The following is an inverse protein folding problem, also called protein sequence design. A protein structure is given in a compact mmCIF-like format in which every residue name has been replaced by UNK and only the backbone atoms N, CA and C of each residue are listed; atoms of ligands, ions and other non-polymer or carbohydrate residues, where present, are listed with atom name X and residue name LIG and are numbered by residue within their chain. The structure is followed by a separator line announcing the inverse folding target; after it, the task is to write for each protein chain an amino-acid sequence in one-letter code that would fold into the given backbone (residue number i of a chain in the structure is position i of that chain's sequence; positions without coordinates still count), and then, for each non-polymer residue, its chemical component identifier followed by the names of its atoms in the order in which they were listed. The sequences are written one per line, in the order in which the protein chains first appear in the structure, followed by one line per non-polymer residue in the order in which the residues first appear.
data_IF_643887887421
#
_entry.id   IF_643887887421
#
_cell.length_a   1.000
_cell.length_b   1.000
_cell.length_c   1.000
_cell.angle_alpha   90.00
_cell.angle_beta   90.00
_cell.angle_gamma   90.00
#
_symmetry.space_group_name_H-M   'P 1'
#
loop_
_entity.id
_entity.type
_entity.pdbx_description
1 polymer ?
#
# COMPACT_ATOMS: atom_id res chain seq x y z
N UNK A 1 22.11 -3.70 0.99
CA UNK A 1 21.79 -2.94 2.34
C UNK A 1 20.79 -4.11 3.06
N UNK A 2 21.45 -4.75 4.28
CA UNK A 2 20.62 -5.76 5.13
C UNK A 2 20.30 -4.81 6.59
N UNK A 3 18.84 -5.09 6.14
CA UNK A 3 17.81 -4.54 8.00
C UNK A 3 18.41 -5.59 8.96
N UNK A 4 19.06 -5.68 9.62
CA UNK A 4 19.74 -6.24 10.91
C UNK A 4 18.68 -6.35 12.31
N UNK A 5 17.79 -5.22 12.39
CA UNK A 5 17.01 -4.95 13.80
C UNK A 5 15.30 -5.02 12.79
N UNK A 6 14.92 -5.78 11.95
CA UNK A 6 13.38 -6.05 11.76
C UNK A 6 13.10 -6.82 12.23
N UNK A 7 11.76 -6.43 13.06
CA UNK A 7 11.04 -7.27 13.80
C UNK A 7 9.87 -7.77 12.75
N UNK A 8 10.00 -9.09 12.13
CA UNK A 8 8.40 -9.56 11.31
C UNK A 8 7.15 -9.83 12.08
N UNK A 9 6.59 -8.75 12.22
CA UNK A 9 5.05 -8.92 13.14
C UNK A 9 4.39 -9.93 12.07
N UNK A 10 3.91 -10.85 12.81
CA UNK A 10 2.61 -11.93 11.32
C UNK A 10 1.65 -11.14 11.44
N UNK A 11 0.32 -11.35 10.56
CA UNK A 11 -1.32 -10.96 10.45
C UNK A 11 -1.62 -11.42 9.89
N UNK A 12 -2.88 -11.00 9.71
CA UNK A 12 -4.41 -11.42 8.96
C UNK A 12 -4.00 -11.55 7.39
N UNK A 13 -3.97 -10.36 7.34
CA UNK A 13 -3.35 -9.82 5.68
C UNK A 13 -1.98 -9.51 4.98
N UNK A 14 -1.22 -10.04 4.50
CA UNK A 14 -0.21 -9.72 4.34
C UNK A 14 0.26 -8.29 3.54
N UNK A 15 -0.48 -7.73 2.64
CA UNK A 15 -0.11 -6.39 2.33
C UNK A 15 -0.41 -5.62 4.26
N UNK A 16 -1.51 -5.59 4.89
CA UNK A 16 -1.75 -4.74 6.41
C UNK A 16 -0.35 -4.67 6.93
N UNK A 17 -0.13 -6.62 6.90
CA UNK A 17 1.33 -7.09 7.95
C UNK A 17 2.66 -6.04 7.80
N UNK A 18 2.87 -6.57 6.02
CA UNK A 18 3.79 -5.59 5.26
C UNK A 18 3.90 -4.17 5.71
N UNK A 19 3.26 -3.63 5.66
CA UNK A 19 2.75 -1.76 6.03
C UNK A 19 3.16 -1.71 7.52
N UNK A 20 2.82 -3.09 8.31
CA UNK A 20 2.99 -2.38 10.11
C UNK A 20 4.14 -2.61 10.27
N UNK A 21 4.89 -4.07 9.65
CA UNK A 21 6.24 -3.64 9.51
C UNK A 21 7.35 -2.57 9.64
N UNK A 22 6.77 -2.11 8.29
CA UNK A 22 7.30 -1.16 7.62
C UNK A 22 7.68 0.52 8.64
N UNK A 23 6.29 0.40 8.85
CA UNK A 23 5.67 1.87 9.72
C UNK A 23 6.34 1.57 11.24
N UNK A 24 6.17 0.67 11.79
CA UNK A 24 6.61 0.34 13.11
C UNK A 24 8.43 0.09 13.59
N UNK A 25 9.21 -0.16 12.41
CA UNK A 25 10.55 -0.29 12.22
C UNK A 25 10.86 1.62 12.03
N UNK A 26 10.01 2.58 11.23
CA UNK A 26 10.00 3.63 11.60
C UNK A 26 9.64 4.80 12.84
N UNK A 27 8.96 3.87 14.29
CA UNK A 27 8.90 3.77 15.29
C UNK A 27 7.66 4.71 15.06
N UNK A 28 6.78 3.92 14.82
CA UNK A 28 4.95 4.43 15.03
C UNK A 28 4.70 2.85 14.88
N UNK A 29 4.09 2.97 16.33
CA UNK A 29 3.46 1.44 16.86
C UNK A 29 1.81 1.92 16.03
N UNK A 30 1.37 1.41 14.80
CA UNK A 30 0.12 1.27 14.44
C UNK A 30 -0.36 -0.65 14.46
N UNK A 31 -1.74 -0.59 14.98
CA UNK A 31 -2.28 -1.89 15.16
C UNK A 31 -2.28 -2.30 13.57
N UNK A 32 -2.24 -3.98 13.40
CA UNK A 32 -2.95 -4.07 12.21
C UNK A 32 -4.14 -3.49 11.15
N UNK A 33 -4.91 -3.42 12.23
CA UNK A 33 -6.52 -2.82 11.54
C UNK A 33 -6.49 -1.43 11.16
N UNK A 34 -5.63 -0.75 11.77
CA UNK A 34 -5.60 0.76 11.08
C UNK A 34 -4.28 0.79 9.85
N UNK A 35 -3.57 0.39 9.71
CA UNK A 35 -2.66 -0.49 8.20
C UNK A 35 -3.46 -1.24 7.09
N UNK A 36 -4.34 -1.71 7.62
CA UNK A 36 -5.21 -2.35 6.78
C UNK A 36 -6.50 -1.06 6.24
N UNK A 37 -6.66 -0.78 7.22
CA UNK A 37 -7.59 0.83 6.80
C UNK A 37 -7.13 1.39 5.77
N UNK A 38 -5.53 1.80 5.69
CA UNK A 38 -5.11 2.75 5.00
C UNK A 38 -5.06 2.61 3.72
N UNK A 39 -5.83 3.10 2.73
CA UNK A 39 -6.25 2.76 1.25
C UNK A 39 -7.65 2.32 1.06
N UNK A 40 -8.59 2.15 1.80
CA UNK A 40 -9.51 1.40 1.63
C UNK A 40 -10.28 0.22 2.28
N UNK A 41 -9.07 -0.23 2.96
CA UNK A 41 -9.37 -1.34 3.99
C UNK A 41 -9.84 -2.54 2.91
N UNK A 42 -11.04 -3.24 3.05
CA UNK A 42 -11.74 -4.30 1.90
C UNK A 42 -12.42 -3.47 0.31
N UNK A 43 -11.00 -3.21 -0.45
CA UNK A 43 -11.48 -2.81 -1.30
C UNK A 43 -10.84 -3.36 -2.84
N UNK A 44 -11.68 -3.19 -3.86
CA UNK A 44 -10.28 -4.08 -5.37
C UNK A 44 -10.55 -3.27 -6.31
N UNK A 45 -9.71 -3.09 -6.83
CA UNK A 45 -9.54 -2.21 -8.56
C UNK A 45 -9.49 -3.25 -9.59
N UNK A 46 -10.90 -3.03 -10.44
CA UNK A 46 -10.93 -3.88 -11.29
C UNK A 46 -10.38 -2.72 -13.02
N UNK A 47 -8.86 -3.66 -13.84
CA UNK A 47 -8.33 -2.33 -14.43
C UNK A 47 -8.66 -3.44 -15.73
N UNK A 48 -9.49 -3.16 -16.78
CA UNK A 48 -9.75 -3.59 -18.17
C UNK A 48 -8.88 -3.06 -19.02
N UNK A 49 -7.62 -3.79 -19.32
CA UNK A 49 -6.58 -3.42 -20.51
C UNK A 49 -6.23 -4.29 -21.55
N UNK A 50 -6.66 -2.77 -22.65
CA UNK A 50 -6.91 -3.02 -23.85
C UNK A 50 -5.64 -3.55 -24.53
N UNK A 51 -4.78 -3.56 -24.18
CA UNK A 51 -3.52 -3.54 -25.29
C UNK A 51 -2.57 -4.68 -24.40
N UNK A 52 -2.68 -5.06 -23.07
CA UNK A 52 -1.81 -5.87 -22.19
C UNK A 52 -2.61 -7.39 -22.47
N UNK A 53 -1.68 -8.55 -21.77
CA UNK A 53 -2.54 -9.43 -21.26
C UNK A 53 -1.51 -10.01 -20.09
N UNK A 54 -2.38 -10.26 -18.42
CA UNK A 54 -3.86 -10.58 -19.16
C UNK A 54 -4.42 -9.33 -19.31
N UNK A 55 -5.83 -9.45 -20.27
CA UNK A 55 -6.76 -8.10 -20.25
C UNK A 55 -7.42 -7.67 -19.20
N UNK A 56 -7.61 -8.23 -18.15
CA UNK A 56 -8.41 -8.06 -16.96
C UNK A 56 -7.37 -8.48 -15.52
N UNK A 57 -7.32 -7.20 -14.87
CA UNK A 57 -6.64 -7.35 -13.73
C UNK A 57 -7.43 -6.71 -12.88
N UNK A 58 -7.95 -7.66 -11.29
CA UNK A 58 -8.35 -7.35 -10.06
C UNK A 58 -7.23 -7.54 -9.16
N UNK A 59 -7.12 -6.13 -8.55
CA UNK A 59 -6.21 -6.07 -7.62
C UNK A 59 -6.72 -5.36 -6.14
N UNK A 60 -6.38 -5.85 -4.73
CA UNK A 60 -6.96 -5.39 -3.78
C UNK A 60 -6.47 -4.08 -2.96
N UNK A 61 -5.39 -3.76 -3.61
CA UNK A 61 -5.01 -2.17 -3.50
C UNK A 61 -4.66 -1.37 -4.60
N UNK A 62 -5.15 -0.02 -3.99
CA UNK A 62 -4.62 0.54 -5.15
C UNK A 62 -3.38 1.01 -5.55
N UNK A 63 -2.99 1.10 -6.44
CA UNK A 63 -1.48 1.52 -6.91
C UNK A 63 -0.47 2.96 -6.74
N UNK A 64 -1.53 3.71 -6.30
CA UNK A 64 -0.72 5.17 -6.61
C UNK A 64 -1.00 5.13 -4.74
N UNK A 65 -1.67 4.39 -3.56
CA UNK A 65 -1.85 4.32 -2.08
C UNK A 65 -0.10 4.24 -1.20
N UNK A 66 0.21 3.61 -1.31
CA UNK A 66 1.89 3.16 -0.98
C UNK A 66 2.44 4.71 -0.97
N UNK A 67 2.77 5.40 -2.14
CA UNK A 67 3.22 6.32 -2.56
C UNK A 67 2.52 7.84 -2.42
N UNK A 68 1.12 8.20 -1.72
CA UNK A 68 0.22 8.97 -1.34
C UNK A 68 0.60 8.51 0.42
N UNK A 69 0.66 7.47 0.45
CA UNK A 69 0.79 7.40 2.22
C UNK A 69 1.90 7.68 2.91
N UNK A 70 2.99 7.34 2.39
CA UNK A 70 4.36 7.30 2.49
C UNK A 70 5.07 9.10 2.29
N UNK A 71 4.67 9.54 1.07
CA UNK A 71 5.19 11.00 0.64
C UNK A 71 4.18 11.96 1.13
N UNK A 72 4.20 12.51 2.31
CA UNK A 72 3.48 13.87 2.74
C UNK A 72 3.38 15.14 2.40
N UNK A 73 2.64 16.01 1.86
CA UNK A 73 2.73 17.26 1.38
C UNK A 73 3.85 18.34 0.83
N UNK A 74 4.45 17.76 0.07
CA UNK A 74 5.73 18.32 -0.64
C UNK A 74 5.65 18.47 -2.27
N UNK A 75 4.91 17.88 -3.14
CA UNK A 75 5.16 18.10 -4.50
C UNK A 75 3.70 18.07 -4.98
N UNK A 76 3.92 18.98 -5.95
CA UNK A 76 2.23 19.34 -6.88
C UNK A 76 1.54 18.47 -7.22
N UNK A 77 0.51 18.38 -7.07
CA UNK A 77 -0.81 17.14 -7.92
C UNK A 77 0.00 17.46 -9.34
N UNK A 78 0.18 15.91 -9.91
CA UNK A 78 0.04 15.69 -11.23
C UNK A 78 -1.40 15.80 -11.85
N UNK A 79 -1.40 17.00 -13.05
CA UNK A 79 -2.56 17.08 -13.58
C UNK A 79 -2.71 15.67 -14.65
N UNK A 80 -3.90 15.12 -13.99
CA UNK A 80 -4.43 14.18 -14.57
C UNK A 80 -5.42 14.71 -15.81
N UNK A 81 -4.74 14.69 -16.64
CA UNK A 81 -5.41 15.28 -18.31
C UNK A 81 -6.34 13.97 -18.61
N UNK A 82 -7.60 14.43 -18.78
CA UNK A 82 -9.13 12.97 -18.99
C UNK A 82 -8.99 13.30 -20.66
#
# INVERSE_FOLDING_TARGET
MQILEWNNLTGVHCGSSAIRNVINFFGVDYPEEICFGIGCGLGFFYNKLTKSKPSEVIHLRAPNMEPIFFFSSKQKKPKMDF
#
